data_IF_068715800580
#
_entry.id   IF_068715800580
#
_cell.length_a   1.000
_cell.length_b   1.000
_cell.length_c   1.000
_cell.angle_alpha   90.00
_cell.angle_beta   90.00
_cell.angle_gamma   90.00
#
_symmetry.space_group_name_H-M   'P 1'
#
loop_
_entity.id
_entity.type
_entity.pdbx_description
1 polymer ?
#
# COMPACT_ATOMS: atom_id res chain seq x y z
N UNK A 1 -12.35 2.32 -9.37
CA UNK A 1 -11.57 1.16 -9.75
C UNK A 1 -10.22 1.33 -10.39
N UNK A 2 -9.06 1.20 -9.72
CA UNK A 2 -7.70 1.29 -10.24
C UNK A 2 -7.08 0.45 -11.32
N UNK A 3 -6.40 1.36 -12.34
CA UNK A 3 -5.80 0.89 -13.41
C UNK A 3 -4.92 1.26 -13.81
N UNK A 4 -3.72 0.36 -13.91
CA UNK A 4 -2.17 1.08 -13.99
C UNK A 4 -1.70 0.01 -14.95
N UNK A 5 -0.43 0.52 -15.22
CA UNK A 5 0.20 0.45 -16.30
C UNK A 5 1.61 -0.18 -15.12
N UNK A 6 2.42 -1.24 -15.74
CA UNK A 6 3.26 -1.56 -14.91
C UNK A 6 4.84 -1.97 -15.59
N UNK A 7 5.84 -1.15 -15.58
CA UNK A 7 6.85 -2.07 -16.49
C UNK A 7 8.03 -2.32 -15.23
N UNK A 8 8.50 -3.43 -14.79
CA UNK A 8 9.32 -3.53 -14.52
C UNK A 8 10.93 -4.20 -14.82
N UNK A 9 11.89 -3.42 -14.50
CA UNK A 9 13.18 -3.92 -15.20
C UNK A 9 13.72 -5.14 -15.30
N UNK A 10 13.40 -6.18 -14.59
CA UNK A 10 13.51 -7.48 -14.11
C UNK A 10 13.25 -8.04 -14.93
N UNK A 11 12.17 -8.16 -15.59
CA UNK A 11 10.58 -8.51 -16.56
C UNK A 11 11.05 -7.94 -17.58
N UNK A 12 11.18 -7.09 -17.44
CA UNK A 12 11.45 -6.29 -18.88
C UNK A 12 10.06 -6.56 -19.71
N UNK A 13 9.10 -6.69 -19.19
CA UNK A 13 7.31 -6.93 -19.47
C UNK A 13 6.42 -5.78 -19.29
N UNK A 14 5.62 -5.04 -19.72
CA UNK A 14 4.77 -4.07 -19.57
C UNK A 14 3.30 -5.02 -19.40
N UNK A 15 3.08 -4.96 -18.42
CA UNK A 15 1.56 -5.61 -17.35
C UNK A 15 0.82 -4.24 -17.21
N UNK A 16 -0.47 -4.47 -17.51
CA UNK A 16 -1.94 -4.09 -17.54
C UNK A 16 -2.24 -4.81 -15.72
N UNK A 17 -1.82 -3.68 -14.57
CA UNK A 17 -2.50 -4.29 -13.46
C UNK A 17 -4.31 -3.13 -13.16
N UNK A 18 -5.04 -3.83 -12.89
CA UNK A 18 -6.10 -3.65 -11.99
C UNK A 18 -6.42 -3.72 -10.65
N UNK A 19 -7.20 -2.80 -9.73
CA UNK A 19 -7.11 -2.94 -8.63
C UNK A 19 -8.49 -2.37 -8.38
N UNK A 20 -9.32 -3.12 -7.33
CA UNK A 20 -10.76 -2.57 -7.33
C UNK A 20 -11.19 -3.15 -5.49
N UNK A 21 -11.57 -2.27 -4.89
CA UNK A 21 -11.92 -2.45 -3.56
C UNK A 21 -13.09 -2.08 -3.02
N UNK A 22 -13.64 -2.86 -2.58
CA UNK A 22 -15.27 -2.86 -2.30
C UNK A 22 -15.26 -2.54 -0.18
N UNK A 23 -15.33 -1.45 -0.05
CA UNK A 23 -15.73 -1.27 1.72
C UNK A 23 -16.96 -1.89 1.69
N UNK A 24 -17.35 -2.27 3.19
CA UNK A 24 -19.11 -2.41 3.60
C UNK A 24 -18.35 -1.68 4.72
N UNK A 25 -19.94 -1.03 5.45
CA UNK A 25 -19.65 0.21 6.67
C UNK A 25 -19.46 -1.17 8.09
N UNK A 26 -19.49 -2.51 7.77
CA UNK A 26 -19.27 -2.93 8.90
C UNK A 26 -17.75 -3.53 8.92
N UNK A 27 -16.76 -2.59 8.18
CA UNK A 27 -15.45 -2.36 8.12
C UNK A 27 -14.93 -3.88 7.52
N UNK A 28 -16.02 -4.89 6.54
CA UNK A 28 -15.01 -5.56 5.70
C UNK A 28 -15.05 -5.23 4.59
N UNK A 29 -13.91 -5.57 3.90
CA UNK A 29 -13.40 -5.13 2.61
C UNK A 29 -13.36 -6.48 1.26
N UNK A 30 -14.05 -6.63 0.16
CA UNK A 30 -13.25 -6.79 -0.94
C UNK A 30 -12.39 -6.39 -1.35
N UNK A 31 -11.30 -7.25 -2.01
CA UNK A 31 -10.38 -6.53 -2.63
C UNK A 31 -9.81 -7.12 -3.54
N UNK A 32 -9.99 -7.31 -4.92
CA UNK A 32 -9.72 -7.65 -5.72
C UNK A 32 -8.53 -6.96 -7.23
N UNK A 33 -7.41 -7.28 -7.12
CA UNK A 33 -6.45 -7.42 -7.81
C UNK A 33 -5.97 -8.37 -8.89
N UNK A 34 -5.58 -7.49 -10.57
CA UNK A 34 -5.03 -8.40 -11.26
C UNK A 34 -3.59 -8.13 -11.65
N UNK A 35 -3.35 -9.12 -12.85
CA UNK A 35 -2.08 -8.63 -13.52
C UNK A 35 -2.51 -9.27 -14.85
N UNK A 36 -2.92 -8.44 -15.97
CA UNK A 36 -2.62 -8.84 -17.19
C UNK A 36 -1.10 -8.34 -18.21
N UNK A 37 -0.27 -9.61 -18.02
CA UNK A 37 0.82 -9.41 -18.88
C UNK A 37 0.79 -9.05 -20.77
N UNK A 38 0.68 -8.00 -20.94
CA UNK A 38 0.70 -7.82 -22.19
C UNK A 38 1.50 -8.58 -23.21
N UNK A 39 2.23 -9.54 -23.13
CA UNK A 39 3.44 -9.34 -24.02
C UNK A 39 2.87 -11.14 -24.48
N UNK A 40 2.47 -12.04 -22.78
CA UNK A 40 2.24 -13.10 -23.12
C UNK A 40 0.24 -13.35 -23.10
N UNK A 41 -0.28 -12.29 -22.50
CA UNK A 41 -1.72 -12.37 -22.58
C UNK A 41 -1.86 -13.19 -20.76
N UNK A 42 -0.90 -13.79 -20.27
CA UNK A 42 -1.28 -13.91 -19.07
C UNK A 42 -2.05 -13.42 -18.34
N UNK A 43 -3.14 -13.61 -17.11
CA UNK A 43 -3.75 -12.89 -16.80
C UNK A 43 -3.60 -13.77 -15.15
N UNK A 44 -2.88 -12.93 -14.41
CA UNK A 44 -3.43 -13.51 -13.02
C UNK A 44 -4.34 -12.86 -12.16
N UNK A 45 -5.69 -12.87 -10.94
CA UNK A 45 -6.61 -12.46 -10.39
C UNK A 45 -6.16 -12.91 -9.11
N UNK A 46 -6.25 -12.08 -8.09
CA UNK A 46 -6.16 -12.29 -6.96
C UNK A 46 -7.49 -11.66 -5.84
N UNK A 47 -8.41 -12.11 -5.26
CA UNK A 47 -8.93 -11.92 -4.11
C UNK A 47 -8.71 -12.39 -2.65
N UNK A 48 -9.17 -11.66 -1.82
CA UNK A 48 -9.25 -11.60 -0.36
C UNK A 48 -10.34 -10.49 0.27
N UNK A 49 -10.97 -11.45 0.99
CA UNK A 49 -11.81 -10.83 1.79
C UNK A 49 -11.09 -10.72 3.35
N UNK A 50 -11.16 -9.44 3.79
CA UNK A 50 -10.84 -9.09 5.56
C UNK A 50 -11.50 -8.23 6.07
N UNK A 51 -11.70 -8.94 7.46
CA UNK A 51 -12.49 -7.98 8.52
C UNK A 51 -11.83 -7.27 8.72
N UNK A 52 -11.92 -5.85 9.34
CA UNK A 52 -11.10 -4.85 9.88
C UNK A 52 -11.44 -4.48 10.82
N UNK A 53 -10.74 -4.29 12.25
CA UNK A 53 -10.61 -4.14 13.59
C UNK A 53 -9.98 -2.71 13.43
N UNK A 54 -10.18 -1.44 14.18
CA UNK A 54 -9.39 -0.12 14.44
C UNK A 54 -9.08 -0.25 15.69
N UNK A 55 -8.27 -0.40 16.92
CA UNK A 55 -7.54 0.16 17.62
C UNK A 55 -7.12 1.23 18.14
N UNK A 56 -7.15 1.19 19.47
CA UNK A 56 -6.84 2.95 19.97
C UNK A 56 -7.84 3.95 19.95
N UNK A 57 -7.81 5.35 20.56
CA UNK A 57 -8.50 6.24 20.47
C UNK A 57 -8.01 6.52 19.04
N UNK A 58 -9.36 7.34 18.66
CA UNK A 58 -9.40 8.46 17.57
C UNK A 58 -8.83 9.67 17.76
N UNK A 59 -7.99 10.04 17.17
CA UNK A 59 -6.98 11.22 17.45
C UNK A 59 -7.87 12.54 17.69
N UNK A 60 -8.26 13.27 18.84
CA UNK A 60 -9.19 14.30 18.23
C UNK A 60 -8.38 15.48 17.41
N UNK A 61 -9.26 15.46 16.34
CA UNK A 61 -8.87 16.63 15.56
C UNK A 61 -9.71 18.11 15.74
N UNK A 62 -9.44 18.86 15.46
CA UNK A 62 -10.32 19.82 15.77
C UNK A 62 -11.28 20.22 14.21
N UNK A 63 -11.92 21.12 14.26
CA UNK A 63 -13.10 21.20 12.94
C UNK A 63 -12.99 21.61 11.86
N UNK A 64 -11.03 22.57 11.98
CA UNK A 64 -10.97 23.35 11.34
C UNK A 64 -9.30 21.83 10.25
N UNK A 65 -9.48 20.90 10.98
CA UNK A 65 -8.41 19.83 10.29
C UNK A 65 -9.02 19.69 8.83
N UNK A 66 -8.29 19.96 7.83
CA UNK A 66 -8.35 19.42 6.36
C UNK A 66 -8.01 18.12 6.09
N UNK A 67 -7.24 17.44 7.18
CA UNK A 67 -6.49 16.47 6.66
C UNK A 67 -6.20 15.60 8.11
N UNK A 68 -7.35 14.32 8.43
CA UNK A 68 -7.41 13.87 9.79
C UNK A 68 -7.32 11.80 9.20
N UNK A 69 -6.30 11.76 9.11
CA UNK A 69 -5.53 10.40 9.12
C UNK A 69 -5.92 9.46 9.74
N UNK A 70 -6.04 8.13 9.61
CA UNK A 70 -6.65 7.68 11.06
C UNK A 70 -5.47 6.95 11.54
N UNK A 71 -5.19 7.46 12.52
CA UNK A 71 -3.98 6.78 13.11
C UNK A 71 -3.75 5.68 13.74
N UNK A 72 -5.26 4.99 14.16
CA UNK A 72 -5.78 3.57 14.83
C UNK A 72 -4.90 2.77 14.30
N UNK A 73 -4.41 1.81 14.95
CA UNK A 73 -3.89 0.29 14.89
C UNK A 73 -4.94 -0.01 13.77
N UNK A 74 -4.46 -0.74 12.65
CA UNK A 74 -5.91 -1.37 11.66
C UNK A 74 -5.34 -2.85 11.92
N UNK A 75 -6.09 -3.33 12.37
CA UNK A 75 -6.07 -5.24 12.43
C UNK A 75 -7.18 -5.63 11.45
N UNK A 76 -6.71 -6.57 10.64
CA UNK A 76 -7.56 -7.16 9.40
C UNK A 76 -7.22 -8.40 9.53
N UNK A 77 -7.70 -9.44 9.30
CA UNK A 77 -8.42 -10.65 9.32
C UNK A 77 -9.21 -11.46 8.35
N UNK A 78 -8.79 -12.09 7.25
CA UNK A 78 -9.54 -12.96 6.52
C UNK A 78 -8.99 -14.33 5.64
N UNK A 79 -9.59 -14.18 4.47
CA UNK A 79 -9.36 -15.24 3.05
C UNK A 79 -8.86 -14.60 1.89
N UNK A 80 -7.65 -14.69 1.15
CA UNK A 80 -7.30 -14.52 0.22
C UNK A 80 -6.53 -16.25 -1.08
N UNK A 81 -7.32 -15.31 -2.08
CA UNK A 81 -7.48 -16.93 -3.17
C UNK A 81 -6.45 -16.23 -4.38
N UNK A 82 -5.85 -17.02 -4.99
CA UNK A 82 -5.38 -16.44 -6.73
C UNK A 82 -5.88 -16.87 -7.27
N UNK A 83 -6.44 -16.95 -9.08
CA UNK A 83 -6.29 -17.68 -10.05
C UNK A 83 -5.06 -18.22 -10.49
N UNK A 84 -4.06 -18.31 -10.23
CA UNK A 84 -2.74 -18.79 -10.16
C UNK A 84 -2.51 -19.65 -9.51
N UNK A 85 -3.19 -20.30 -8.40
CA UNK A 85 -2.90 -21.38 -7.60
C UNK A 85 -4.45 -21.43 -6.93
N UNK A 86 -4.36 -23.09 -6.76
CA UNK A 86 -5.52 -23.63 -6.47
C UNK A 86 -5.61 -23.14 -4.82
N UNK A 87 -4.68 -22.61 -4.24
CA UNK A 87 -4.31 -22.20 -2.82
C UNK A 87 -4.93 -21.09 -2.57
N UNK A 88 -5.53 -21.29 -1.01
CA UNK A 88 -6.82 -20.73 -0.06
C UNK A 88 -5.75 -20.22 1.07
N UNK A 89 -5.37 -19.21 1.36
CA UNK A 89 -4.62 -18.59 2.47
C UNK A 89 -5.60 -17.83 3.14
N UNK A 90 -5.57 -17.86 4.83
CA UNK A 90 -5.64 -17.02 5.74
C UNK A 90 -4.59 -15.98 6.01
N UNK A 91 -5.38 -14.88 5.91
CA UNK A 91 -4.46 -13.43 5.89
C UNK A 91 -4.73 -12.83 7.09
N UNK A 92 -3.71 -12.58 8.17
CA UNK A 92 -3.66 -11.52 9.12
C UNK A 92 -3.11 -10.41 8.15
N UNK A 93 -3.34 -9.09 8.54
CA UNK A 93 -2.89 -7.92 8.42
C UNK A 93 -2.89 -6.96 9.64
N UNK A 94 -1.58 -6.16 9.98
CA UNK A 94 -1.63 -4.95 10.56
C UNK A 94 -0.93 -3.90 10.04
N UNK A 95 -1.54 -2.54 10.44
CA UNK A 95 -1.07 -1.50 9.81
C UNK A 95 -1.30 -0.26 10.60
N UNK A 96 0.00 0.12 11.12
CA UNK A 96 -0.14 1.45 11.77
C UNK A 96 0.34 2.74 11.17
N UNK A 97 0.05 3.65 11.13
CA UNK A 97 0.32 5.07 10.62
C UNK A 97 0.33 5.71 11.96
N UNK A 98 1.75 7.11 11.93
CA UNK A 98 2.16 7.76 12.38
C UNK A 98 2.36 9.47 11.97
N UNK A 99 1.54 10.22 11.94
CA UNK A 99 2.09 11.20 11.65
C UNK A 99 3.57 11.93 12.56
N UNK A 100 4.73 12.70 11.96
CA UNK A 100 5.62 12.99 12.48
C UNK A 100 5.42 14.33 12.08
N UNK A 101 5.24 14.85 11.26
CA UNK A 101 5.59 16.41 10.82
C UNK A 101 3.85 16.68 10.18
N UNK A 102 3.99 18.05 10.71
CA UNK A 102 2.60 18.77 9.58
C UNK A 102 3.30 20.47 9.01
N UNK A 103 2.80 20.84 8.31
CA UNK A 103 3.20 22.31 8.00
C UNK A 103 2.07 22.77 7.26
N UNK A 104 1.03 23.80 7.81
CA UNK A 104 -0.03 24.07 7.16
C UNK A 104 -0.18 25.41 7.27
N UNK A 105 -0.74 26.51 6.30
CA UNK A 105 -0.27 27.46 6.06
C UNK A 105 -1.87 28.28 5.73
N UNK A 106 -2.25 29.42 6.00
CA UNK A 106 -2.89 30.23 5.75
C UNK A 106 -3.40 31.01 4.35
N UNK A 107 -3.86 30.38 3.22
CA UNK A 107 -4.41 31.14 2.39
C UNK A 107 -5.46 31.80 1.59
N UNK A 108 -5.75 33.14 1.82
CA UNK A 108 -6.90 33.88 1.60
C UNK A 108 -8.02 33.24 2.82
N UNK A 109 -7.52 32.99 3.95
CA UNK A 109 -8.68 32.97 4.98
C UNK A 109 -9.59 30.97 4.72
N UNK A 110 -8.12 30.00 4.08
CA UNK A 110 -7.86 28.86 4.17
C UNK A 110 -6.74 28.14 4.50
N UNK A 111 -6.93 27.13 5.65
CA UNK A 111 -5.83 26.46 5.89
C UNK A 111 -6.01 25.57 4.48
N UNK A 112 -4.31 25.48 4.56
CA UNK A 112 -3.69 24.62 3.19
C UNK A 112 -2.57 23.66 3.37
N UNK A 113 -2.41 22.29 3.62
CA UNK A 113 -1.43 21.79 3.74
C UNK A 113 -0.29 21.85 3.00
N UNK A 114 0.55 22.22 3.37
CA UNK A 114 2.29 22.54 2.25
C UNK A 114 2.56 21.21 2.09
N UNK A 115 2.99 20.41 3.72
CA UNK A 115 3.73 19.46 3.64
C UNK A 115 2.98 18.73 4.63
N UNK A 116 3.44 16.98 4.83
CA UNK A 116 3.58 16.40 5.94
C UNK A 116 4.19 15.55 5.69
N UNK A 117 4.09 14.48 6.98
CA UNK A 117 5.51 13.57 7.17
C UNK A 117 5.09 12.53 7.74
N UNK A 118 4.33 11.51 7.33
CA UNK A 118 4.03 10.04 7.64
C UNK A 118 5.18 8.72 7.94
N UNK A 119 4.74 8.70 9.26
CA UNK A 119 5.98 7.28 9.32
C UNK A 119 4.56 6.00 9.15
N UNK A 120 4.80 5.09 8.26
CA UNK A 120 3.81 4.05 8.77
C UNK A 120 4.61 2.22 8.56
N UNK A 121 3.92 1.58 9.41
CA UNK A 121 4.27 0.38 9.62
C UNK A 121 3.35 -0.86 9.13
N UNK A 122 3.63 -1.83 8.32
CA UNK A 122 2.54 -2.75 7.70
C UNK A 122 3.29 -3.94 8.12
N UNK A 123 2.03 -5.28 8.59
CA UNK A 123 2.74 -6.77 8.25
C UNK A 123 1.74 -7.38 7.92
N UNK A 124 2.03 -8.37 6.88
CA UNK A 124 0.81 -9.25 6.77
C UNK A 124 1.77 -10.67 6.90
N UNK A 125 0.67 -11.13 7.01
CA UNK A 125 0.52 -12.91 7.03
C UNK A 125 -0.16 -13.66 6.45
N UNK A 126 0.22 -14.85 5.70
CA UNK A 126 -0.95 -15.52 5.05
C UNK A 126 -0.23 -16.95 5.32
N UNK A 127 -1.28 -17.82 5.99
CA UNK A 127 -1.41 -18.98 6.52
C UNK A 127 -2.07 -19.98 4.89
N UNK A 128 -1.07 -20.85 4.14
CA UNK A 128 -1.68 -21.55 3.58
C UNK A 128 -2.54 -22.82 3.87
N UNK A 129 -3.59 -22.83 4.12
CA UNK A 129 -4.31 -23.83 4.41
C UNK A 129 -4.30 -25.41 3.96
N UNK A 130 -3.91 -25.63 2.76
CA UNK A 130 -3.60 -26.99 1.88
C UNK A 130 -2.21 -27.20 1.64
N UNK A 131 -0.82 -26.08 2.29
CA UNK A 131 0.17 -26.90 2.37
C UNK A 131 1.04 -26.45 4.09
N UNK A 132 0.12 -25.96 4.56
CA UNK A 132 0.12 -26.07 6.10
C UNK A 132 1.46 -25.02 5.99
N UNK A 133 2.07 -24.44 4.93
CA UNK A 133 3.38 -23.13 4.98
C UNK A 133 2.60 -22.09 5.15
N UNK A 134 3.38 -21.25 6.02
CA UNK A 134 3.43 -19.97 6.15
C UNK A 134 4.11 -18.69 5.46
N UNK A 135 3.63 -17.45 4.96
CA UNK A 135 4.64 -16.57 5.09
C UNK A 135 4.04 -15.20 5.09
N UNK A 136 4.87 -14.29 4.95
CA UNK A 136 4.45 -12.24 5.29
C UNK A 136 5.61 -11.82 4.83
N UNK A 137 5.41 -10.11 5.09
CA UNK A 137 5.95 -9.35 4.67
C UNK A 137 6.27 -8.25 5.39
N UNK A 138 6.98 -7.74 6.61
CA UNK A 138 6.53 -6.62 7.07
C UNK A 138 7.37 -5.24 5.89
N UNK A 139 6.71 -4.25 6.50
CA UNK A 139 7.19 -3.13 5.56
C UNK A 139 7.22 -2.21 6.70
N UNK A 140 8.56 -1.21 6.53
CA UNK A 140 8.59 0.11 7.47
C UNK A 140 8.70 1.04 6.12
N UNK A 141 8.15 2.31 6.42
CA UNK A 141 8.42 3.07 5.46
C UNK A 141 8.06 4.68 6.01
N UNK A 142 8.99 5.59 5.84
CA UNK A 142 8.80 7.35 6.11
C UNK A 142 8.23 7.76 4.54
N UNK A 143 7.38 8.61 4.27
CA UNK A 143 6.85 8.94 3.55
C UNK A 143 6.62 10.61 3.90
N UNK A 144 7.03 11.36 2.78
CA UNK A 144 7.10 12.92 2.64
C UNK A 144 6.43 13.57 1.81
N UNK A 145 5.38 14.22 1.68
CA UNK A 145 4.80 14.96 0.70
C UNK A 145 5.43 16.53 0.35
N UNK A 146 6.12 16.75 -0.34
CA UNK A 146 7.36 17.65 -0.84
C UNK A 146 6.43 18.91 -1.32
N UNK A 147 5.64 19.09 -2.28
CA UNK A 147 5.21 19.89 -3.41
C UNK A 147 3.63 19.52 -3.33
N UNK A 148 2.80 20.45 -3.36
CA UNK A 148 1.32 20.75 -3.65
C UNK A 148 1.42 21.83 -4.70
N UNK A 149 1.38 21.25 -5.92
CA UNK A 149 1.66 22.74 -7.20
C UNK A 149 0.50 23.07 -7.39
N UNK A 150 -0.79 22.07 -7.23
CA UNK A 150 -2.60 22.33 -7.14
C UNK A 150 -3.39 21.67 -6.23
N UNK A 151 -4.23 21.72 -6.25
CA UNK A 151 -5.46 21.03 -5.31
C UNK A 151 -5.19 19.63 -5.29
N UNK A 152 -4.75 18.76 -6.81
CA UNK A 152 -4.82 18.00 -7.37
C UNK A 152 -3.29 16.83 -7.56
N UNK A 153 -2.14 18.36 -7.74
CA UNK A 153 -1.06 17.49 -8.03
C UNK A 153 0.09 17.50 -6.82
N UNK A 154 0.05 16.43 -5.97
CA UNK A 154 1.41 16.19 -4.75
C UNK A 154 2.21 15.01 -5.31
N UNK A 155 3.68 15.49 -5.17
CA UNK A 155 4.31 14.76 -5.22
C UNK A 155 5.38 14.08 -3.99
N UNK A 156 5.26 12.90 -3.71
CA UNK A 156 5.17 12.06 -2.74
C UNK A 156 6.83 11.70 -2.88
N UNK A 157 8.11 11.10 -1.77
CA UNK A 157 8.96 10.85 -1.84
C UNK A 157 9.14 10.11 -0.75
N UNK A 158 9.23 8.70 -0.56
CA UNK A 158 8.86 7.52 0.15
C UNK A 158 10.50 6.72 0.28
N UNK A 159 10.21 6.63 1.37
CA UNK A 159 11.63 5.39 1.52
C UNK A 159 11.33 4.28 2.86
N UNK A 160 12.13 3.37 3.13
CA UNK A 160 11.51 2.34 3.51
C UNK A 160 12.58 1.03 3.51
N UNK A 161 12.00 -0.17 3.82
CA UNK A 161 12.47 -2.00 3.80
C UNK A 161 11.52 -2.14 3.73
N UNK A 162 11.05 -3.93 3.20
CA UNK A 162 10.22 -4.74 3.30
C UNK A 162 11.48 -5.87 3.63
N UNK A 163 10.36 -6.56 4.74
CA UNK A 163 11.31 -7.41 5.66
C UNK A 163 10.36 -8.98 5.41
N UNK A 164 10.90 -9.99 4.36
CA UNK A 164 9.96 -11.11 4.19
C UNK A 164 10.13 -11.84 5.05
N UNK A 165 8.68 -12.15 5.68
CA UNK A 165 8.51 -13.01 6.65
C UNK A 165 8.37 -14.66 6.26
N UNK A 166 9.42 -15.95 7.00
CA UNK A 166 9.34 -16.60 6.09
C UNK A 166 9.11 -17.55 8.08
N UNK A 167 8.83 -18.97 7.50
CA UNK A 167 8.93 -19.83 9.02
C UNK A 167 9.92 -20.04 9.74
N UNK A 168 11.52 -19.43 8.58
CA UNK A 168 12.63 -19.69 9.52
C UNK A 168 13.10 -18.42 10.24
N UNK A 169 12.05 -17.50 10.13
CA UNK A 169 11.95 -16.28 10.65
C UNK A 169 12.29 -14.84 9.47
N UNK A 170 12.48 -13.78 10.18
CA UNK A 170 12.68 -12.87 9.61
C UNK A 170 14.05 -12.66 8.45
N UNK A 171 13.69 -12.39 7.28
CA UNK A 171 14.77 -12.22 6.08
C UNK A 171 15.07 -11.30 5.86
N UNK A 172 16.23 -10.77 5.02
CA UNK A 172 17.07 -10.16 4.75
C UNK A 172 16.35 -8.77 4.42
N UNK A 173 16.01 -7.73 5.15
CA UNK A 173 15.51 -6.39 4.92
C UNK A 173 15.86 -6.08 2.95
N UNK A 174 14.95 -5.41 2.52
CA UNK A 174 15.45 -4.80 1.11
C UNK A 174 14.60 -3.81 1.01
N UNK A 175 15.86 -2.16 1.37
CA UNK A 175 15.26 -1.17 1.16
C UNK A 175 14.97 -1.18 -0.02
N UNK A 176 13.38 0.24 0.18
CA UNK A 176 13.51 0.92 -1.43
C UNK A 176 13.26 2.24 -1.01
N UNK A 177 13.28 3.11 -2.25
CA UNK A 177 12.88 4.25 -2.47
C UNK A 177 11.82 4.21 -3.33
N UNK A 178 11.10 5.17 -3.28
CA UNK A 178 9.29 5.35 -4.45
C UNK A 178 9.60 7.26 -4.50
N UNK A 179 9.32 7.63 -5.33
CA UNK A 179 8.77 9.06 -6.01
C UNK A 179 7.06 8.79 -6.76
N UNK A 180 6.62 9.31 -6.02
CA UNK A 180 5.01 8.98 -6.51
C UNK A 180 4.63 10.42 -6.72
N UNK A 181 3.61 10.45 -7.84
CA UNK A 181 2.84 11.72 -8.63
C UNK A 181 1.55 11.33 -8.71
N UNK A 182 0.35 11.79 -8.60
CA UNK A 182 -0.88 11.51 -8.78
C UNK A 182 -1.23 10.77 -9.49
N UNK A 183 -0.77 10.48 -11.13
CA UNK A 183 -0.84 9.03 -11.77
C UNK A 183 0.32 8.33 -12.27
N UNK A 184 1.76 8.57 -11.58
CA UNK A 184 2.99 7.59 -11.55
C UNK A 184 3.53 7.74 -10.49
N UNK A 185 4.10 6.50 -10.49
CA UNK A 185 5.45 6.37 -10.09
C UNK A 185 6.58 5.30 -10.23
N UNK A 186 7.72 5.72 -9.68
CA UNK A 186 8.88 4.80 -10.04
C UNK A 186 9.31 4.79 -8.12
N UNK A 187 9.31 2.98 -8.39
CA UNK A 187 9.68 2.40 -6.93
C UNK A 187 10.98 1.52 -7.60
N UNK A 188 12.49 1.91 -6.90
CA UNK A 188 14.00 1.79 -6.83
C UNK A 188 13.69 0.42 -5.70
N UNK A 189 14.90 -0.53 -5.85
CA UNK A 189 15.44 -1.09 -4.78
C UNK A 189 16.44 -0.52 -4.83
N UNK A 190 17.59 -1.17 -3.92
CA UNK A 190 19.05 -0.93 -4.06
C UNK A 190 20.21 -1.58 -4.74
N UNK A 191 19.28 -2.76 -4.88
CA UNK A 191 20.25 -3.87 -5.95
C UNK A 191 19.66 -3.18 -7.46
N UNK A 192 19.31 -1.82 -7.77
CA UNK A 192 19.00 -1.35 -9.32
C UNK A 192 17.81 -2.08 -10.13
N UNK A 193 16.71 -3.01 -9.57
CA UNK A 193 15.57 -3.29 -9.73
C UNK A 193 14.81 -2.13 -9.48
N UNK A 194 13.62 -1.83 -10.65
CA UNK A 194 12.89 0.05 -10.93
C UNK A 194 11.81 -1.06 -11.11
N UNK A 195 10.78 -0.47 -10.66
CA UNK A 195 9.04 -0.96 -11.61
C UNK A 195 8.61 0.74 -11.44
N UNK A 196 7.82 1.06 -12.65
CA UNK A 196 7.50 2.41 -13.19
C UNK A 196 5.82 1.72 -12.81
N UNK A 197 4.78 2.58 -12.31
CA UNK A 197 3.51 2.40 -12.70
C UNK A 197 3.09 3.88 -13.18
N UNK A 198 1.87 3.39 -13.94
CA UNK A 198 1.30 4.76 -14.19
C UNK A 198 -0.46 4.57 -14.40
N UNK A 199 -1.07 5.21 -13.25
CA UNK A 199 -2.24 5.22 -13.23
C UNK A 199 -3.60 5.72 -14.67
N UNK A 200 -4.11 4.57 -15.14
CA UNK A 200 -5.34 5.50 -16.31
C UNK A 200 -6.16 5.47 -15.91
#
# INVERSE_FOLDING_TARGET
METSLLLDNKTKQLNLFFKKRFEHKSDVALKLHGLVNTVTSRAQVEGSILKFFRLGTEPRFSDDDIYRPDQRLRLGIGAKSSSSSEDVFLTLNAKQKIRLNKQSEMVRGRQVLNNYTEASLRANYNYNIKTEAWGGEAVAKISTALFKFSEDQDVRLSAGCRIPLTPNGAGKAVPFVRVEENCWGVTTDLKGGFVINYAL
#
